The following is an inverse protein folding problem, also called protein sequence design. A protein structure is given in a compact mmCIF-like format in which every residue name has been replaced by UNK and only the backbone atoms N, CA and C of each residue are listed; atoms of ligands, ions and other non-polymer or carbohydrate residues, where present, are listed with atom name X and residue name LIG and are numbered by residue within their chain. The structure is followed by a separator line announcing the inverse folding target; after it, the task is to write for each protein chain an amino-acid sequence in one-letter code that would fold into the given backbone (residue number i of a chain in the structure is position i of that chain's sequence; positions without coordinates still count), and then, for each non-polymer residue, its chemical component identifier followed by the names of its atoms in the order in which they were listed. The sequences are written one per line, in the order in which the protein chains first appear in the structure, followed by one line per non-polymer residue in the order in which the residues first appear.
data_IF_364576726544
#
_entry.id   IF_364576726544
#
_cell.length_a   1.000
_cell.length_b   1.000
_cell.length_c   1.000
_cell.angle_alpha   90.00
_cell.angle_beta   90.00
_cell.angle_gamma   90.00
#
_symmetry.space_group_name_H-M   'P 1'
#
loop_
_entity.id
_entity.type
_entity.pdbx_description
1 polymer ?
#
# COMPACT_ATOMS: atom_id res chain seq x y z
N UNK A 1 -0.79 -78.79 -2.24
CA UNK A 1 -1.41 -78.65 -3.87
C UNK A 1 -2.92 -77.98 -3.26
N UNK A 2 -3.32 -77.03 -3.58
CA UNK A 2 -4.40 -76.00 -3.53
C UNK A 2 -5.75 -76.47 -4.09
N UNK A 3 -6.98 -76.40 -3.69
CA UNK A 3 -7.66 -75.23 -4.85
C UNK A 3 -8.40 -74.33 -4.13
N UNK A 4 -8.39 -73.40 -5.16
CA UNK A 4 -8.56 -72.10 -4.66
C UNK A 4 -10.63 -72.56 -5.14
N UNK A 5 -11.49 -71.52 -4.42
CA UNK A 5 -12.68 -71.21 -5.18
C UNK A 5 -12.71 -69.72 -6.06
N UNK A 6 -13.45 -70.15 -7.34
CA UNK A 6 -14.06 -69.23 -7.63
C UNK A 6 -15.22 -68.36 -7.17
N UNK A 7 -15.40 -67.11 -7.55
CA UNK A 7 -16.61 -66.87 -8.89
C UNK A 7 -16.77 -65.35 -8.94
N UNK A 8 -17.28 -64.90 -9.90
CA UNK A 8 -16.76 -63.49 -10.59
C UNK A 8 -17.88 -62.32 -10.91
N UNK A 9 -17.40 -61.43 -11.22
CA UNK A 9 -18.67 -60.27 -11.97
C UNK A 9 -18.80 -59.53 -10.95
N UNK A 10 -19.16 -58.11 -11.05
CA UNK A 10 -19.66 -57.14 -12.56
C UNK A 10 -19.64 -55.49 -12.30
N UNK A 11 -19.43 -54.73 -13.51
CA UNK A 11 -19.49 -53.79 -13.57
C UNK A 11 -19.91 -52.61 -12.92
N UNK A 12 -19.62 -50.98 -13.27
CA UNK A 12 -19.61 -50.39 -13.28
C UNK A 12 -19.36 -49.28 -13.27
N UNK A 13 -19.42 -48.36 -14.95
CA UNK A 13 -18.52 -46.73 -15.07
C UNK A 13 -19.56 -45.66 -14.82
N UNK A 14 -18.87 -44.81 -13.69
CA UNK A 14 -19.89 -43.02 -13.46
C UNK A 14 -18.88 -42.55 -13.33
N UNK A 15 -18.59 -41.50 -14.06
CA UNK A 15 -18.23 -39.94 -13.85
C UNK A 15 -18.86 -39.25 -12.63
N UNK A 16 -18.26 -38.39 -12.17
CA UNK A 16 -18.25 -37.57 -10.66
C UNK A 16 -16.78 -37.24 -9.89
N UNK A 17 -16.96 -36.04 -10.78
CA UNK A 17 -16.13 -34.46 -9.91
C UNK A 17 -15.25 -34.79 -8.30
N UNK A 18 -14.18 -34.02 -8.86
CA UNK A 18 -13.26 -33.89 -8.31
C UNK A 18 -13.80 -32.18 -7.62
N UNK A 19 -13.98 -32.10 -6.16
CA UNK A 19 -14.12 -31.32 -6.09
C UNK A 19 -13.47 -29.91 -5.47
N UNK A 20 -12.89 -29.19 -6.39
CA UNK A 20 -11.93 -28.45 -6.38
C UNK A 20 -11.34 -27.59 -7.47
N UNK A 21 -12.49 -27.21 -7.80
CA UNK A 21 -12.40 -25.88 -8.93
C UNK A 21 -13.09 -24.91 -9.04
N UNK A 22 -13.35 -23.54 -8.00
CA UNK A 22 -13.26 -22.61 -9.45
C UNK A 22 -12.79 -21.64 -8.96
N UNK A 23 -11.72 -21.46 -10.61
CA UNK A 23 -12.29 -19.77 -11.41
C UNK A 23 -13.63 -19.82 -12.32
N UNK A 24 -14.15 -18.82 -12.20
CA UNK A 24 -14.71 -18.01 -12.59
C UNK A 24 -16.02 -18.14 -12.63
N UNK A 25 -16.35 -16.92 -11.53
CA UNK A 25 -17.94 -16.65 -11.72
C UNK A 25 -17.64 -14.81 -12.06
N UNK A 26 -17.78 -14.53 -13.33
CA UNK A 26 -17.45 -12.83 -13.38
C UNK A 26 -19.10 -12.09 -13.04
N UNK A 27 -18.39 -11.77 -11.50
CA UNK A 27 -19.38 -10.44 -11.24
C UNK A 27 -18.68 -9.52 -11.10
N UNK A 28 -18.77 -8.57 -11.74
CA UNK A 28 -18.12 -7.19 -11.97
C UNK A 28 -19.06 -6.08 -10.62
N UNK A 29 -18.70 -6.57 -9.56
CA UNK A 29 -18.69 -5.42 -8.78
C UNK A 29 -18.07 -4.05 -9.37
N UNK A 30 -18.80 -2.93 -9.41
CA UNK A 30 -18.19 -1.83 -9.39
C UNK A 30 -16.82 -1.49 -8.56
N UNK A 31 -16.04 -1.05 -8.66
CA UNK A 31 -15.25 -0.09 -8.06
C UNK A 31 -15.92 0.43 -7.23
N UNK A 32 -15.94 0.17 -5.65
CA UNK A 32 -16.03 0.97 -4.11
C UNK A 32 -15.28 1.93 -4.37
N UNK A 33 -16.07 3.34 -4.83
CA UNK A 33 -15.39 4.27 -4.86
C UNK A 33 -14.90 5.10 -3.52
N UNK A 34 -13.56 4.34 -3.66
CA UNK A 34 -12.75 5.33 -2.32
C UNK A 34 -13.44 6.35 -1.58
N UNK A 35 -13.70 6.78 -0.69
CA UNK A 35 -14.71 7.51 0.13
C UNK A 35 -14.41 9.03 -0.03
N UNK A 36 -13.23 9.15 -0.24
CA UNK A 36 -12.21 10.49 -0.55
C UNK A 36 -11.36 10.62 -1.35
N UNK A 37 -12.27 10.67 -2.80
CA UNK A 37 -11.35 11.22 -3.70
C UNK A 37 -11.12 12.97 -3.71
N UNK A 38 -9.94 13.03 -2.98
CA UNK A 38 -9.41 14.46 -2.61
C UNK A 38 -9.27 14.64 -4.42
N UNK A 39 -10.69 15.57 -4.26
CA UNK A 39 -10.94 16.42 -5.75
C UNK A 39 -10.09 18.18 -4.86
N UNK A 40 -8.77 17.95 -5.98
CA UNK A 40 -9.02 19.66 -6.20
C UNK A 40 -9.10 20.66 -6.15
N UNK A 41 -8.90 21.24 -4.86
CA UNK A 41 -10.14 22.37 -4.19
C UNK A 41 -10.19 23.74 -5.63
N UNK A 42 -11.22 23.03 -6.91
CA UNK A 42 -11.43 24.62 -7.81
C UNK A 42 -12.58 25.30 -7.07
N UNK A 43 -12.07 26.19 -6.54
CA UNK A 43 -13.21 27.57 -6.11
C UNK A 43 -12.85 28.24 -7.27
N UNK A 44 -14.80 27.78 -7.64
CA UNK A 44 -15.08 28.61 -8.48
C UNK A 44 -14.88 30.14 -8.20
N UNK A 45 -14.36 30.66 -8.18
CA UNK A 45 -14.97 32.08 -8.03
C UNK A 45 -15.32 33.08 -9.67
N UNK A 46 -16.44 33.33 -9.82
CA UNK A 46 -16.50 34.50 -10.81
C UNK A 46 -15.37 35.29 -11.55
N UNK A 47 -15.99 35.73 -13.04
CA UNK A 47 -14.41 36.48 -13.63
C UNK A 47 -13.92 38.02 -12.87
N UNK A 48 -12.93 37.46 -12.26
CA UNK A 48 -12.19 38.64 -11.86
C UNK A 48 -10.72 37.96 -11.36
N UNK A 49 -9.82 38.55 -12.23
CA UNK A 49 -8.21 38.14 -12.36
C UNK A 49 -7.65 38.49 -10.83
N UNK A 50 -7.68 37.05 -9.85
CA UNK A 50 -6.74 37.63 -8.64
C UNK A 50 -6.45 36.03 -8.06
N UNK A 51 -5.29 35.79 -8.26
CA UNK A 51 -4.46 34.84 -8.13
C UNK A 51 -5.09 33.93 -7.05
N UNK A 52 -5.42 32.53 -7.12
CA UNK A 52 -5.56 31.59 -6.01
C UNK A 52 -3.85 31.60 -4.99
N UNK A 53 -4.11 32.14 -3.98
CA UNK A 53 -3.23 32.45 -2.49
C UNK A 53 -3.36 31.18 -2.16
N UNK A 54 -2.52 30.18 -2.28
CA UNK A 54 -1.87 29.40 -1.76
C UNK A 54 -2.01 29.89 -0.32
N UNK A 55 -2.51 29.00 0.63
CA UNK A 55 -1.86 29.41 1.93
C UNK A 55 -1.36 28.03 2.32
N UNK A 56 -0.01 29.02 2.42
CA UNK A 56 0.87 27.77 2.71
C UNK A 56 1.45 27.33 4.17
N UNK A 57 1.68 26.33 4.96
CA UNK A 57 1.16 25.87 6.09
C UNK A 57 3.13 25.82 6.35
N UNK A 58 3.68 26.34 7.03
CA UNK A 58 4.78 25.74 7.54
C UNK A 58 4.86 25.24 8.79
N UNK A 59 5.01 23.87 8.54
CA UNK A 59 5.17 23.12 9.63
C UNK A 59 6.56 22.62 10.00
N UNK A 60 6.41 22.59 11.51
CA UNK A 60 8.14 21.90 11.93
C UNK A 60 7.91 20.36 11.93
N UNK A 61 7.99 19.68 11.40
CA UNK A 61 8.01 18.19 11.21
C UNK A 61 9.02 17.47 10.53
N UNK A 62 10.07 16.84 11.13
CA UNK A 62 11.35 16.16 10.12
C UNK A 62 10.65 15.27 9.16
N UNK A 63 11.50 15.03 8.10
CA UNK A 63 10.84 14.62 6.75
C UNK A 63 10.88 13.07 6.67
N UNK A 64 12.04 12.27 8.11
CA UNK A 64 12.06 11.25 8.09
C UNK A 64 10.77 10.84 9.06
N UNK A 65 9.90 11.55 9.69
CA UNK A 65 8.76 10.82 10.25
C UNK A 65 7.69 10.64 9.35
N UNK A 66 7.32 11.74 8.37
CA UNK A 66 6.68 11.41 7.47
C UNK A 66 6.97 10.05 6.38
N UNK A 67 8.14 10.19 5.86
CA UNK A 67 8.90 9.11 5.09
C UNK A 67 8.10 7.37 6.29
N UNK A 68 8.36 7.80 7.63
CA UNK A 68 8.15 6.17 8.30
C UNK A 68 6.47 6.47 8.31
N UNK A 69 6.12 7.38 8.58
CA UNK A 69 4.09 7.11 8.50
C UNK A 69 4.00 6.69 6.98
N UNK A 70 4.48 7.50 5.57
CA UNK A 70 3.93 6.89 4.62
C UNK A 70 4.38 5.27 3.93
N UNK A 71 5.45 4.91 4.93
CA UNK A 71 5.84 3.69 4.87
C UNK A 71 4.95 2.67 5.89
N UNK A 72 4.77 2.66 7.05
CA UNK A 72 3.65 2.47 7.64
C UNK A 72 2.14 2.29 7.45
N UNK A 73 1.93 3.34 6.62
CA UNK A 73 0.54 3.42 6.40
C UNK A 73 -0.10 2.40 5.25
N UNK A 74 -1.30 2.15 5.46
CA UNK A 74 -1.97 0.78 5.40
C UNK A 74 -3.55 1.02 5.08
N UNK A 75 -4.66 -0.18 4.97
CA UNK A 75 -5.77 0.19 4.63
C UNK A 75 -6.20 0.52 6.10
N UNK A 76 -5.50 -0.47 7.38
CA UNK A 76 -5.49 -0.31 8.35
C UNK A 76 -5.70 0.55 9.88
N UNK A 77 -3.80 1.14 8.70
CA UNK A 77 -3.27 2.11 10.20
C UNK A 77 -3.33 3.34 8.98
N UNK A 78 -4.22 4.58 9.25
CA UNK A 78 -3.63 5.62 8.73
C UNK A 78 -3.30 6.94 8.91
N UNK A 79 -2.23 7.55 8.72
CA UNK A 79 -1.68 8.84 9.32
C UNK A 79 -2.28 9.98 8.93
N UNK A 80 -2.27 11.25 10.04
CA UNK A 80 -2.64 12.31 9.66
C UNK A 80 -1.65 13.27 10.35
N UNK A 81 -1.21 13.99 9.28
CA UNK A 81 0.05 15.16 9.38
C UNK A 81 -0.95 16.73 10.77
N UNK A 82 -0.92 16.92 11.75
CA UNK A 82 -1.61 18.02 12.47
C UNK A 82 -0.79 19.72 12.02
N UNK A 83 -0.73 20.01 11.06
CA UNK A 83 -0.08 21.50 10.27
C UNK A 83 0.13 22.53 11.23
N UNK A 84 -0.68 22.45 12.81
CA UNK A 84 -0.73 23.62 13.28
C UNK A 84 0.79 22.94 14.73
N UNK A 85 0.85 21.65 14.94
CA UNK A 85 1.60 20.85 15.51
C UNK A 85 3.13 20.70 15.17
N UNK A 86 2.77 19.91 13.64
CA UNK A 86 3.85 19.26 13.23
C UNK A 86 3.61 17.30 14.23
N UNK A 87 2.71 17.21 14.23
CA UNK A 87 2.83 15.76 15.12
C UNK A 87 1.75 15.15 14.02
N UNK A 88 2.16 13.55 13.76
CA UNK A 88 1.53 12.88 13.35
C UNK A 88 0.73 11.58 13.97
N UNK A 89 -0.48 11.56 13.59
CA UNK A 89 -1.57 10.96 14.41
C UNK A 89 -1.94 9.52 13.88
N UNK A 90 -2.03 8.72 14.18
CA UNK A 90 -2.40 7.04 13.69
C UNK A 90 -3.64 7.25 14.21
N UNK A 91 -4.58 6.65 12.75
CA UNK A 91 -5.67 6.50 13.23
C UNK A 91 -5.59 4.45 12.76
N UNK A 92 -6.26 3.94 13.50
CA UNK A 92 -6.53 2.38 12.96
C UNK A 92 -7.79 2.25 12.82
N UNK A 93 -8.74 1.08 11.73
CA UNK A 93 -9.27 0.47 11.85
C UNK A 93 -9.78 0.14 13.20
N UNK A 94 -9.60 -0.24 14.12
CA UNK A 94 -9.98 -0.75 15.14
C UNK A 94 -9.25 0.07 16.48
N UNK A 95 -9.65 1.19 16.73
CA UNK A 95 -8.57 1.96 17.36
C UNK A 95 -9.09 1.23 18.42
N UNK A 96 -9.43 1.35 19.14
CA UNK A 96 -9.65 0.70 20.88
C UNK A 96 -8.87 -0.90 20.91
N UNK A 97 -8.60 -1.93 20.36
CA UNK A 97 -7.73 -2.57 20.37
C UNK A 97 -6.23 -2.97 19.80
N UNK A 98 -6.38 -1.54 19.02
CA UNK A 98 -4.58 -1.25 19.06
C UNK A 98 -4.63 -0.15 20.08
N UNK A 99 -5.03 0.53 21.24
CA UNK A 99 -4.66 1.00 21.98
C UNK A 99 -4.52 2.63 21.25
N UNK A 100 -5.27 3.03 20.30
CA UNK A 100 -5.44 4.21 19.33
C UNK A 100 -6.33 5.04 20.75
N UNK A 101 -6.10 6.56 20.83
CA UNK A 101 -6.82 7.19 21.34
C UNK A 101 -8.25 7.63 20.79
N UNK A 102 -9.26 7.60 21.13
CA UNK A 102 -10.75 7.99 20.08
C UNK A 102 -10.93 9.87 20.01
N UNK A 103 -10.29 10.24 21.25
CA UNK A 103 -10.50 11.47 20.84
C UNK A 103 -9.36 12.45 19.54
N UNK A 104 -8.41 11.82 19.06
CA UNK A 104 -7.74 12.21 17.65
C UNK A 104 -8.47 11.50 16.67
N UNK A 105 -9.46 10.49 16.84
CA UNK A 105 -10.59 10.26 15.31
C UNK A 105 -11.58 11.82 15.28
N UNK A 106 -12.10 12.30 16.81
CA UNK A 106 -13.06 12.92 16.87
C UNK A 106 -12.10 14.57 16.35
N UNK A 107 -10.68 15.08 16.84
CA UNK A 107 -10.45 15.82 16.39
C UNK A 107 -9.90 15.65 14.89
N UNK A 108 -9.76 15.26 14.24
CA UNK A 108 -9.65 15.00 13.04
C UNK A 108 -10.10 15.22 12.15
N UNK A 109 -11.83 14.58 12.42
CA UNK A 109 -12.97 14.26 11.62
C UNK A 109 -13.17 16.35 11.63
N UNK A 110 -13.01 17.01 12.98
CA UNK A 110 -13.70 18.22 12.28
C UNK A 110 -12.53 19.14 11.95
N UNK A 111 -11.30 18.69 11.75
CA UNK A 111 -10.34 19.66 10.70
C UNK A 111 -9.56 19.20 9.51
N UNK A 112 -10.39 17.81 9.41
CA UNK A 112 -9.83 17.07 7.91
C UNK A 112 -9.91 18.16 6.68
N UNK A 113 -8.12 18.09 5.90
CA UNK A 113 -7.98 19.09 4.90
C UNK A 113 -7.36 20.60 5.50
N UNK A 114 -8.11 20.98 6.71
CA UNK A 114 -7.85 22.23 6.99
C UNK A 114 -6.77 22.36 8.20
N UNK A 115 -6.27 21.72 9.15
CA UNK A 115 -5.60 21.44 10.13
C UNK A 115 -4.66 19.89 10.01
N UNK A 116 -5.59 18.92 9.67
CA UNK A 116 -5.45 17.47 9.40
C UNK A 116 -5.00 17.26 8.47
N UNK A 117 -3.78 16.75 7.52
CA UNK A 117 -3.71 16.40 6.29
C UNK A 117 -3.64 14.99 6.32
N UNK A 118 -4.35 13.98 5.51
CA UNK A 118 -3.70 12.35 5.27
C UNK A 118 -2.21 12.54 4.56
N UNK A 119 -1.82 11.67 5.59
CA UNK A 119 -0.28 11.23 4.80
C UNK A 119 -0.37 10.09 3.84
N UNK A 120 -0.56 10.36 2.38
CA UNK A 120 -0.36 9.09 1.48
C UNK A 120 0.31 8.12 1.97
N UNK A 121 -0.05 6.83 1.46
CA UNK A 121 0.59 5.60 2.14
C UNK A 121 0.33 4.32 0.69
N UNK A 122 1.31 3.94 0.24
CA UNK A 122 1.31 2.88 -1.21
C UNK A 122 0.05 1.83 -0.73
N UNK A 123 -0.29 1.66 -1.75
CA UNK A 123 -1.68 0.06 -1.53
C UNK A 123 -0.89 -0.55 -2.18
N UNK A 124 -0.88 -2.03 -1.37
CA UNK A 124 0.00 -3.16 -1.69
C UNK A 124 -0.28 -3.86 -3.26
N UNK A 125 -0.68 -3.35 -3.72
CA UNK A 125 -0.58 -3.46 -5.60
C UNK A 125 0.50 -2.72 -6.15
N UNK A 126 0.43 -1.49 -5.61
CA UNK A 126 1.97 -0.45 -6.49
C UNK A 126 2.57 -1.07 -5.85
N UNK A 127 2.40 -1.63 -4.49
CA UNK A 127 4.34 -1.95 -3.57
C UNK A 127 4.22 -3.21 -4.48
N UNK A 128 3.96 -4.31 -4.81
CA UNK A 128 3.83 -5.32 -5.90
C UNK A 128 4.50 -4.71 -7.21
N UNK A 129 4.10 -4.17 -7.56
CA UNK A 129 4.25 -3.47 -9.43
C UNK A 129 5.98 -2.95 -9.51
N UNK A 130 6.08 -2.49 -8.24
CA UNK A 130 7.60 -1.98 -7.95
C UNK A 130 8.75 -2.98 -8.05
N UNK A 131 7.97 -4.24 -7.35
CA UNK A 131 9.02 -5.65 -6.88
C UNK A 131 8.91 -6.07 -8.68
N UNK A 132 8.02 -6.51 -9.58
CA UNK A 132 8.16 -6.89 -10.97
C UNK A 132 8.75 -5.85 -11.86
N UNK A 133 9.16 -4.49 -11.93
CA UNK A 133 9.84 -3.32 -12.18
C UNK A 133 11.05 -3.45 -12.17
N UNK A 134 11.75 -3.70 -10.10
CA UNK A 134 12.74 -4.03 -10.34
C UNK A 134 13.42 -5.19 -10.56
N UNK A 135 12.41 -6.36 -10.43
CA UNK A 135 13.09 -7.96 -11.20
C UNK A 135 13.15 -7.71 -12.46
N UNK A 136 12.79 -6.75 -13.16
CA UNK A 136 13.14 -6.47 -14.36
C UNK A 136 14.15 -5.99 -14.82
N UNK A 137 14.80 -5.23 -13.86
CA UNK A 137 15.95 -4.44 -14.38
C UNK A 137 17.11 -5.20 -13.81
N UNK A 138 17.06 -6.46 -12.99
CA UNK A 138 18.54 -7.32 -12.43
C UNK A 138 18.69 -8.32 -13.59
N UNK A 139 19.90 -8.00 -13.18
CA UNK A 139 20.82 -8.61 -14.44
C UNK A 139 21.41 -9.80 -13.92
N UNK A 140 21.51 -10.48 -12.88
CA UNK A 140 21.92 -11.48 -12.81
C UNK A 140 20.73 -12.84 -12.57
N UNK A 141 20.70 -13.60 -13.26
CA UNK A 141 19.92 -14.54 -13.87
C UNK A 141 19.13 -15.26 -12.90
N UNK A 142 20.61 -15.23 -11.43
CA UNK A 142 19.86 -16.96 -10.60
C UNK A 142 19.04 -15.40 -9.44
N UNK A 143 19.64 -14.68 -9.19
CA UNK A 143 18.88 -13.37 -8.92
C UNK A 143 17.50 -12.98 -8.87
N UNK A 144 17.53 -13.12 -10.22
CA UNK A 144 15.98 -12.67 -11.06
C UNK A 144 15.10 -13.71 -10.86
N UNK A 145 15.85 -15.09 -10.83
CA UNK A 145 14.75 -15.94 -10.70
C UNK A 145 14.17 -16.50 -9.54
N UNK A 146 15.19 -16.18 -8.44
CA UNK A 146 14.76 -16.27 -6.74
C UNK A 146 13.64 -15.52 -6.23
N UNK A 147 14.02 -13.86 -7.00
CA UNK A 147 13.03 -12.79 -6.64
C UNK A 147 11.48 -12.90 -7.61
N UNK A 148 11.23 -13.54 -8.60
CA UNK A 148 10.40 -14.43 -9.55
C UNK A 148 9.52 -15.10 -8.36
N UNK A 149 10.32 -16.23 -7.88
CA UNK A 149 9.58 -17.47 -7.06
C UNK A 149 9.26 -16.71 -5.90
N UNK A 150 10.03 -15.54 -5.34
CA UNK A 150 9.89 -15.01 -4.23
C UNK A 150 8.56 -14.19 -3.98
N UNK A 151 8.03 -13.52 -4.94
CA UNK A 151 6.56 -12.57 -4.73
C UNK A 151 5.53 -13.51 -5.00
N UNK A 152 5.44 -15.01 -5.08
CA UNK A 152 4.18 -15.85 -5.73
C UNK A 152 3.62 -15.33 -4.66
N UNK A 153 2.35 -15.07 -4.45
CA UNK A 153 1.29 -15.68 -3.31
C UNK A 153 1.72 -14.86 -1.74
N UNK A 154 0.65 -15.52 -0.95
CA UNK A 154 1.30 -14.96 0.56
C UNK A 154 2.56 -14.79 1.08
N UNK A 155 2.69 -13.26 1.63
CA UNK A 155 3.95 -13.28 2.21
C UNK A 155 4.96 -12.46 0.85
N UNK A 156 4.62 -12.19 -0.49
CA UNK A 156 5.53 -11.56 -1.25
C UNK A 156 6.59 -10.92 -0.48
N UNK A 157 6.44 -10.08 -0.39
CA UNK A 157 6.92 -8.36 0.36
C UNK A 157 8.20 -8.86 1.27
N UNK A 158 7.67 -10.24 1.88
CA UNK A 158 9.04 -10.58 3.28
C UNK A 158 9.74 -11.44 2.48
N UNK A 159 9.69 -12.67 1.80
CA UNK A 159 10.67 -13.20 1.05
C UNK A 159 11.39 -13.02 -0.01
N UNK A 160 10.74 -11.34 -0.60
CA UNK A 160 11.58 -10.80 -1.86
C UNK A 160 12.46 -10.44 -0.61
N UNK A 161 12.31 -9.16 0.38
CA UNK A 161 13.64 -9.05 1.31
C UNK A 161 14.58 -9.75 1.57
N UNK A 162 13.74 -11.10 1.87
CA UNK A 162 14.63 -12.25 2.39
C UNK A 162 15.80 -12.62 1.41
N UNK A 163 15.18 -12.88 0.04
CA UNK A 163 16.13 -12.98 -1.12
C UNK A 163 17.49 -12.03 -1.10
N UNK A 164 17.29 -11.01 -1.47
CA UNK A 164 18.34 -9.23 -1.16
C UNK A 164 19.02 -9.38 -0.02
N UNK A 165 18.54 -10.05 0.77
CA UNK A 165 19.62 -10.25 2.08
C UNK A 165 21.08 -11.08 1.72
N UNK A 166 20.44 -12.22 0.84
CA UNK A 166 21.91 -12.59 0.02
C UNK A 166 22.65 -11.87 -0.88
N UNK A 167 22.36 -10.97 -1.33
CA UNK A 167 22.47 -9.79 -2.37
C UNK A 167 22.81 -8.49 -1.90
N UNK A 168 23.65 -7.98 -1.58
CA UNK A 168 23.55 -6.42 -1.02
C UNK A 168 23.64 -5.89 -1.59
N UNK A 169 24.61 -6.35 -2.98
CA UNK A 169 24.67 -4.73 -3.71
C UNK A 169 23.11 -4.59 -4.49
N UNK A 170 22.42 -5.45 -4.58
CA UNK A 170 20.83 -5.41 -5.02
C UNK A 170 20.38 -4.82 -4.14
N UNK A 171 20.14 -5.39 -2.89
CA UNK A 171 19.64 -4.89 -1.73
C UNK A 171 19.07 -3.45 -1.44
N UNK A 172 20.73 -2.62 -1.92
CA UNK A 172 21.32 -1.49 -1.76
C UNK A 172 20.20 -0.65 -2.74
N UNK A 173 20.81 -0.96 -4.37
CA UNK A 173 19.82 -0.67 -5.32
C UNK A 173 18.94 -1.11 -4.74
N UNK A 174 18.13 -1.70 -4.54
CA UNK A 174 15.85 -1.63 -4.06
C UNK A 174 16.29 -0.71 -2.94
N UNK A 175 16.86 -0.29 -2.04
CA UNK A 175 16.44 0.21 -0.89
C UNK A 175 16.90 2.23 -1.77
N UNK A 176 17.58 2.22 -2.54
CA UNK A 176 17.88 3.84 -3.19
C UNK A 176 16.88 3.98 -4.05
N UNK A 177 16.19 3.01 -4.79
CA UNK A 177 15.07 3.00 -6.06
C UNK A 177 13.78 3.43 -5.36
N UNK A 178 13.53 2.68 -3.79
CA UNK A 178 12.11 2.79 -3.14
C UNK A 178 12.26 4.14 -2.25
N UNK A 179 13.70 4.60 -1.64
CA UNK A 179 13.79 6.10 -1.15
C UNK A 179 13.82 6.88 -2.21
N UNK A 180 13.98 6.98 -3.76
CA UNK A 180 13.64 7.80 -4.57
C UNK A 180 12.12 8.25 -4.62
N UNK A 181 11.78 7.68 -4.96
CA UNK A 181 10.28 6.79 -5.67
C UNK A 181 9.45 7.60 -3.81
N UNK A 182 9.77 6.99 -2.99
CA UNK A 182 8.90 8.01 -1.54
C UNK A 182 9.35 9.09 -1.44
N UNK A 183 10.74 9.86 -1.81
CA UNK A 183 10.74 10.92 -1.74
C UNK A 183 10.14 11.81 -2.82
N UNK A 184 9.66 11.80 -4.15
CA UNK A 184 9.09 11.88 -4.92
C UNK A 184 7.63 12.34 -4.79
N UNK A 185 7.03 11.36 -4.25
CA UNK A 185 5.63 10.83 -3.38
C UNK A 185 5.39 12.02 -2.99
N UNK A 186 6.28 11.98 -1.60
CA UNK A 186 6.27 13.13 -0.29
C UNK A 186 6.21 14.43 -1.00
N UNK A 187 7.27 14.78 -1.52
CA UNK A 187 7.22 16.05 -2.45
C UNK A 187 6.35 16.51 -3.01
N UNK A 188 5.66 15.64 -3.83
CA UNK A 188 4.50 15.79 -4.94
C UNK A 188 3.23 16.28 -3.82
N UNK A 189 3.17 15.21 -2.69
CA UNK A 189 2.27 15.56 -1.69
C UNK A 189 2.33 17.18 -1.03
N UNK A 190 3.66 17.17 -0.43
CA UNK A 190 4.22 18.48 0.34
C UNK A 190 3.22 19.84 -0.44
N UNK A 191 4.03 19.81 -2.42
CA UNK A 191 3.53 20.59 -3.11
C UNK A 191 1.91 21.07 -3.13
N UNK A 192 1.18 19.74 -3.59
CA UNK A 192 -0.14 19.72 -3.45
C UNK A 192 -1.33 20.31 -2.49
N UNK A 193 -0.50 20.11 -0.86
CA UNK A 193 -1.20 20.33 0.23
C UNK A 193 -0.91 21.94 0.37
N UNK A 194 0.27 22.46 0.28
CA UNK A 194 0.88 23.73 0.10
C UNK A 194 1.48 24.00 1.80
N UNK A 195 1.95 22.54 1.76
CA UNK A 195 2.78 22.45 3.30
C UNK A 195 4.13 22.30 2.75
N UNK A 196 4.88 23.38 3.43
CA UNK A 196 6.28 23.91 3.97
C UNK A 196 7.37 23.08 5.07
N UNK A 197 7.87 22.00 4.80
CA UNK A 197 8.38 21.75 6.12
C UNK A 197 9.80 22.98 6.62
N UNK A 198 9.62 23.03 8.17
CA UNK A 198 10.84 23.75 8.49
C UNK A 198 11.98 22.95 8.64
N UNK A 199 13.02 23.18 7.96
CA UNK A 199 14.27 22.59 8.56
C UNK A 199 14.20 23.31 10.16
N UNK A 200 14.83 21.80 10.93
CA UNK A 200 15.40 21.81 11.99
C UNK A 200 16.74 21.62 12.28
#
# INVERSE_FOLDING_TARGET
MRPASRSPTSAYSSRGRSPNDPHHSRGRSPPQAAPFSVRPFLVRSGPGREGVRRVAFHVRVRRDELRRAYEQGSAEARYFLDVQTGDILPIFVDIIERGGNPEDARRIASGVNVRYFLIPHKPSHEGYEEMEEFIGTVRDKRLRQALLDAIEGKGAFRRFREVLVSYPVDEERWLDEREARVREELDSWLERTGIELDET
#
